data_IF_289925164922
#
_entry.id   IF_289925164922
#
_cell.length_a   1.000
_cell.length_b   1.000
_cell.length_c   1.000
_cell.angle_alpha   90.00
_cell.angle_beta   90.00
_cell.angle_gamma   90.00
#
_symmetry.space_group_name_H-M   'P 1'
#
loop_
_entity.id
_entity.type
_entity.pdbx_description
1 polymer ?
#
# COMPACT_ATOMS: atom_id res chain seq x y z
N UNK A 1 7.87 17.41 -4.54
CA UNK A 1 6.53 18.00 -4.17
C UNK A 1 5.78 17.90 -5.39
N UNK A 2 4.73 17.24 -4.52
CA UNK A 2 3.59 17.34 -5.79
C UNK A 2 2.78 18.17 -6.03
N UNK A 3 3.04 18.32 -7.68
CA UNK A 3 2.51 19.49 -8.18
C UNK A 3 0.68 18.87 -8.31
N UNK A 4 0.09 20.04 -8.39
CA UNK A 4 -1.77 20.03 -8.15
C UNK A 4 -2.23 19.49 -9.24
N UNK A 5 -2.18 19.95 -10.38
CA UNK A 5 -2.14 18.66 -11.56
C UNK A 5 -2.01 17.43 -11.54
N UNK A 6 -1.01 16.68 -10.86
CA UNK A 6 -0.82 15.33 -10.53
C UNK A 6 -1.96 14.85 -9.47
N UNK A 7 -1.92 15.37 -8.68
CA UNK A 7 -3.56 15.48 -7.77
C UNK A 7 -4.86 15.08 -8.48
N UNK A 8 -4.97 15.84 -9.37
CA UNK A 8 -6.48 15.91 -9.96
C UNK A 8 -6.42 14.88 -10.83
N UNK A 9 -5.19 14.22 -11.59
CA UNK A 9 -5.40 13.39 -12.17
C UNK A 9 -5.30 11.75 -11.64
N UNK A 10 -4.68 11.65 -10.43
CA UNK A 10 -4.87 10.50 -9.33
C UNK A 10 -6.39 10.25 -9.08
N UNK A 11 -6.77 11.37 -9.23
CA UNK A 11 -8.69 11.27 -8.23
C UNK A 11 -9.52 10.84 -9.48
N UNK A 12 -9.31 10.65 -11.04
CA UNK A 12 -10.21 10.28 -11.96
C UNK A 12 -10.06 8.56 -12.42
N UNK A 13 -8.82 8.05 -11.82
CA UNK A 13 -8.46 6.70 -12.20
C UNK A 13 -9.16 5.57 -11.63
N UNK A 14 -10.05 5.30 -12.01
CA UNK A 14 -10.84 4.03 -11.73
C UNK A 14 -9.96 2.67 -11.41
N UNK A 15 -10.31 2.15 -10.08
CA UNK A 15 -9.20 1.38 -9.46
C UNK A 15 -10.61 -0.22 -9.66
N UNK A 16 -9.61 -1.13 -10.08
CA UNK A 16 -9.99 -2.50 -9.73
C UNK A 16 -10.10 -2.93 -8.09
N UNK A 17 -11.17 -3.66 -7.58
CA UNK A 17 -11.30 -4.44 -6.77
C UNK A 17 -9.86 -4.59 -5.59
N UNK A 18 -9.15 -5.58 -6.87
CA UNK A 18 -7.91 -5.62 -6.24
C UNK A 18 -6.88 -4.29 -5.72
N UNK A 19 -6.63 -3.62 -6.57
CA UNK A 19 -5.93 -1.97 -6.35
C UNK A 19 -6.74 -1.43 -5.30
N UNK A 20 -8.09 -1.66 -5.43
CA UNK A 20 -8.83 -1.06 -3.84
C UNK A 20 -8.55 -1.69 -2.36
N UNK A 21 -8.03 -2.83 -2.86
CA UNK A 21 -7.54 -3.71 -1.05
C UNK A 21 -6.00 -3.03 -1.13
N UNK A 22 -5.30 -3.27 -2.08
CA UNK A 22 -3.93 -2.58 -2.16
C UNK A 22 -3.64 -1.18 -1.37
N UNK A 23 -4.85 -0.64 -1.96
CA UNK A 23 -4.76 1.48 -1.61
C UNK A 23 -4.89 1.11 0.19
N UNK A 24 -6.04 0.28 0.35
CA UNK A 24 -6.29 0.34 1.49
C UNK A 24 -5.45 -0.17 2.70
N UNK A 25 -5.06 -1.18 2.09
CA UNK A 25 -3.44 -1.70 2.80
C UNK A 25 -2.54 -0.49 3.02
N UNK A 26 -2.60 0.43 2.20
CA UNK A 26 -1.33 1.54 2.65
C UNK A 26 -1.78 2.27 3.04
N UNK A 27 -2.86 2.45 3.50
CA UNK A 27 -3.84 2.92 4.12
C UNK A 27 -3.16 2.67 5.79
N UNK A 28 -3.61 1.50 6.00
CA UNK A 28 -3.14 1.03 7.05
C UNK A 28 -1.78 0.93 7.64
N UNK A 29 -0.69 1.12 6.81
CA UNK A 29 0.85 1.54 6.91
C UNK A 29 1.42 1.27 5.83
N UNK A 30 2.63 1.53 5.74
CA UNK A 30 3.80 1.41 4.78
C UNK A 30 3.97 0.19 4.36
N UNK A 31 4.44 -0.09 2.97
CA UNK A 31 4.00 -1.83 2.61
C UNK A 31 5.37 -1.78 2.09
N UNK A 32 6.14 -3.24 2.87
CA UNK A 32 7.54 -3.16 2.87
C UNK A 32 7.36 -4.97 1.78
N UNK A 33 8.21 -4.97 0.99
CA UNK A 33 8.69 -5.96 0.30
C UNK A 33 8.85 -7.42 1.24
N UNK A 34 7.96 -7.99 0.45
CA UNK A 34 8.03 -9.19 1.09
C UNK A 34 8.98 -10.52 0.37
N UNK A 35 9.08 -11.69 0.70
CA UNK A 35 9.11 -13.06 -0.32
C UNK A 35 7.73 -13.50 -0.93
N UNK A 36 8.64 -13.83 -2.67
CA UNK A 36 7.57 -13.67 -3.95
C UNK A 36 6.44 -12.92 -4.51
N UNK A 37 7.04 -11.99 -4.55
CA UNK A 37 6.23 -10.44 -5.28
C UNK A 37 5.01 -10.01 -4.21
N UNK A 38 5.07 -10.16 -2.78
CA UNK A 38 3.95 -9.52 -2.02
C UNK A 38 4.81 -8.67 -1.55
N UNK A 39 3.63 -7.72 -1.10
CA UNK A 39 3.95 -6.77 -0.18
C UNK A 39 3.10 -6.78 1.07
N UNK A 40 3.59 -6.04 2.08
CA UNK A 40 2.51 -6.14 3.69
C UNK A 40 3.46 -5.21 3.96
N UNK A 41 2.77 -4.85 5.40
CA UNK A 41 3.68 -4.15 6.60
C UNK A 41 4.65 -5.13 7.27
N UNK A 42 5.72 -3.88 7.68
CA UNK A 42 7.34 -4.76 8.02
C UNK A 42 7.32 -5.86 8.77
N UNK A 43 6.26 -5.52 9.81
CA UNK A 43 6.38 -7.13 10.70
C UNK A 43 4.81 -7.63 10.79
N UNK A 44 4.43 -7.40 9.89
CA UNK A 44 2.80 -8.39 9.64
C UNK A 44 2.88 -10.24 10.29
N UNK A 45 3.66 -10.40 9.93
CA UNK A 45 4.08 -11.77 10.74
C UNK A 45 3.91 -11.90 12.33
N UNK A 46 4.85 -11.04 12.36
CA UNK A 46 4.80 -10.92 13.75
C UNK A 46 3.77 -10.66 14.81
N UNK A 47 3.50 -9.47 14.44
CA UNK A 47 2.24 -8.91 15.15
C UNK A 47 0.76 -9.70 14.75
N UNK A 48 0.92 -10.37 13.65
CA UNK A 48 -0.59 -11.13 13.70
C UNK A 48 -0.37 -12.49 13.81
N UNK A 49 0.62 -12.87 14.41
CA UNK A 49 1.64 -14.52 14.80
C UNK A 49 0.07 -15.04 15.38
N UNK A 50 -0.50 -16.27 14.86
CA UNK A 50 -1.70 -17.14 15.51
C UNK A 50 -1.54 -17.56 16.51
N UNK A 51 -0.57 -17.57 16.96
CA UNK A 51 0.45 -18.14 18.27
C UNK A 51 0.60 -17.11 19.46
N UNK A 52 0.00 -15.99 19.18
CA UNK A 52 0.18 -14.43 19.77
C UNK A 52 -1.22 -14.82 20.80
N UNK A 53 -1.26 -15.47 21.83
CA UNK A 53 -1.94 -15.33 22.75
C UNK A 53 -2.60 -14.10 23.75
N UNK A 54 -2.24 -12.92 23.15
CA UNK A 54 -2.23 -11.55 24.16
C UNK A 54 -3.69 -11.22 22.92
N UNK A 55 -3.55 -11.80 22.08
CA UNK A 55 -4.94 -11.33 20.55
C UNK A 55 -6.09 -12.15 20.72
N UNK A 56 -7.11 -11.45 21.30
CA UNK A 56 -8.54 -12.35 21.20
C UNK A 56 -8.47 -12.86 20.12
N UNK A 57 -8.73 -12.72 18.72
CA UNK A 57 -8.21 -13.15 17.20
C UNK A 57 -7.45 -12.67 16.51
N UNK A 58 -6.11 -13.55 16.14
CA UNK A 58 -5.56 -13.70 15.03
C UNK A 58 -5.93 -13.22 13.56
N UNK A 59 -5.60 -11.72 13.52
CA UNK A 59 -6.37 -11.31 11.97
C UNK A 59 -5.77 -11.75 11.05
N UNK A 60 -6.59 -12.47 9.94
CA UNK A 60 -5.29 -12.61 8.53
C UNK A 60 -4.53 -11.82 7.92
N UNK A 61 -3.09 -11.86 7.56
CA UNK A 61 -2.12 -10.96 6.98
C UNK A 61 -2.52 -10.76 5.96
N UNK A 62 -2.76 -9.57 5.80
CA UNK A 62 -3.55 -8.99 4.28
C UNK A 62 -1.77 -8.52 3.69
N UNK A 63 -1.78 -8.70 1.93
CA UNK A 63 -1.02 -8.59 1.39
C UNK A 63 -1.50 -7.74 -0.40
N UNK A 64 -0.39 -7.33 -0.84
CA UNK A 64 -0.54 -7.00 -2.07
C UNK A 64 0.36 -7.29 -2.96
N UNK A 65 0.39 -7.54 -4.19
CA UNK A 65 1.49 -8.13 -5.52
C UNK A 65 2.18 -6.68 -6.06
N UNK A 66 3.16 -7.43 -6.23
CA UNK A 66 4.68 -6.02 -7.01
C UNK A 66 3.64 -6.11 -8.03
N UNK A 67 2.79 -6.64 -9.14
CA UNK A 67 1.50 -5.46 -9.64
C UNK A 67 0.89 -4.44 -9.11
N UNK A 68 0.34 -4.92 -8.27
CA UNK A 68 -0.22 -4.11 -7.61
C UNK A 68 -0.04 -2.69 -7.07
N UNK A 69 1.20 -2.72 -6.73
CA UNK A 69 1.74 -1.58 -5.80
C UNK A 69 2.35 -1.12 -7.08
N UNK A 70 3.21 -1.29 -8.13
CA UNK A 70 3.76 -1.01 -9.55
C UNK A 70 2.39 -0.41 -9.98
N UNK A 71 1.41 -0.62 -10.12
CA UNK A 71 0.30 0.38 -10.80
C UNK A 71 -0.62 1.48 -9.67
N UNK A 72 -0.43 1.37 -8.54
CA UNK A 72 -0.55 2.33 -7.59
C UNK A 72 0.38 3.29 -7.64
N UNK A 73 1.39 3.22 -7.72
CA UNK A 73 2.83 4.13 -7.83
C UNK A 73 2.93 4.89 -9.18
N UNK A 74 2.38 3.95 -10.24
CA UNK A 74 1.97 4.89 -11.66
C UNK A 74 1.08 5.87 -11.70
N UNK A 75 -0.36 5.62 -10.43
CA UNK A 75 -1.41 6.28 -10.59
C UNK A 75 -0.97 7.56 -9.54
N UNK A 76 0.24 7.20 -8.82
CA UNK A 76 0.27 8.38 -7.82
C UNK A 76 0.30 8.51 -7.03
N UNK A 77 -0.92 7.18 -6.39
CA UNK A 77 -1.33 6.92 -5.15
C UNK A 77 -0.76 6.65 -4.36
N UNK A 78 0.42 6.00 -3.85
CA UNK A 78 1.56 5.74 -3.18
C UNK A 78 2.69 6.52 -3.98
N UNK A 79 3.91 6.49 -2.76
CA UNK A 79 5.11 6.81 -3.47
C UNK A 79 6.44 5.84 -2.72
N UNK A 80 7.66 6.05 -3.16
CA UNK A 80 8.59 5.28 -2.71
C UNK A 80 8.88 6.12 -1.49
N UNK A 81 9.40 5.28 -0.15
CA UNK A 81 9.78 6.42 0.97
C UNK A 81 11.42 6.21 1.41
N UNK A 82 12.09 5.37 0.76
CA UNK A 82 13.59 5.39 0.11
C UNK A 82 14.24 5.69 -1.08
N UNK A 83 14.45 6.96 -1.47
CA UNK A 83 15.09 6.89 -3.17
C UNK A 83 16.60 6.42 -3.28
N UNK A 84 17.29 5.75 -1.88
CA UNK A 84 18.53 5.35 -1.94
C UNK A 84 18.47 4.06 -2.06
N UNK A 85 17.25 3.10 -2.02
CA UNK A 85 17.45 1.89 -2.08
C UNK A 85 16.87 1.08 -2.98
N UNK A 86 17.64 -0.17 -3.74
CA UNK A 86 17.25 -0.82 -5.39
C UNK A 86 15.63 -0.36 -5.30
N UNK A 87 15.34 -0.15 -6.70
CA UNK A 87 13.70 -0.67 -7.04
C UNK A 87 13.29 -1.89 -6.45
N UNK A 88 12.64 -1.78 -5.68
CA UNK A 88 11.60 -3.38 -5.59
C UNK A 88 12.01 -4.10 -4.41
N UNK A 89 13.25 -3.15 -3.33
CA UNK A 89 13.31 -3.20 -1.92
C UNK A 89 13.40 -2.25 -1.00
N UNK A 90 12.00 -0.95 -1.65
CA UNK A 90 11.63 0.45 -1.10
C UNK A 90 10.60 -0.16 -0.63
N UNK A 91 10.30 0.65 0.75
CA UNK A 91 8.93 0.52 1.00
C UNK A 91 8.45 1.66 0.38
N UNK A 92 7.12 1.42 0.74
CA UNK A 92 6.30 2.12 -0.11
C UNK A 92 4.90 3.09 0.84
N UNK A 93 4.85 4.10 1.04
CA UNK A 93 3.64 5.21 1.68
C UNK A 93 2.66 5.23 0.83
N UNK A 94 1.17 5.93 1.49
CA UNK A 94 0.28 6.71 0.63
C UNK A 94 0.73 7.60 0.58
N UNK A 95 -0.25 8.13 -0.69
CA UNK A 95 0.29 9.75 -0.70
C UNK A 95 -0.97 10.43 -0.50
N UNK A 96 -1.14 11.59 -0.52
CA UNK A 96 -2.40 12.61 -0.56
C UNK A 96 -3.52 12.01 -1.39
N UNK A 97 -2.70 11.82 -2.51
CA UNK A 97 -3.83 11.50 -3.97
C UNK A 97 -4.71 9.78 -3.43
N UNK A 98 -4.10 9.27 -2.72
CA UNK A 98 -4.44 8.09 -2.52
C UNK A 98 -5.44 8.11 -1.54
N UNK A 99 -4.80 8.76 -0.59
CA UNK A 99 -6.25 8.91 0.77
C UNK A 99 -7.13 9.80 0.30
N UNK A 100 -7.05 10.61 -0.48
CA UNK A 100 -8.58 11.83 -0.91
C UNK A 100 -9.12 10.15 -2.17
N UNK A 101 -8.73 9.71 -3.16
CA UNK A 101 -9.36 8.73 -3.37
C UNK A 101 -10.24 7.78 -2.73
N UNK A 102 -9.24 7.03 -1.71
CA UNK A 102 -10.49 6.36 -0.78
C UNK A 102 -11.53 7.26 -0.13
N UNK A 103 -10.98 8.08 0.18
CA UNK A 103 -12.39 9.12 0.83
C UNK A 103 -13.79 8.99 -0.14
N UNK A 104 -13.03 9.32 -1.76
CA UNK A 104 -14.26 9.97 -2.51
C UNK A 104 -14.82 8.31 -3.53
N UNK A 105 -14.43 7.56 -2.90
CA UNK A 105 -14.86 6.24 -3.81
C UNK A 105 -15.00 5.05 -2.46
N UNK A 106 -15.90 5.11 -1.60
CA UNK A 106 -16.33 4.59 -0.68
C UNK A 106 -16.99 3.19 -0.78
#
# INVERSE_FOLDING_TARGET
MNSPATTTAALAVELTPTQVRGLKLAKDGDLHPQGEKKWTHLNAQVTYARSDRFKERPIKVKFATTATVDQLREYGLIRELDDSAPAGETAHGITMAGKMWLLTHK
#
